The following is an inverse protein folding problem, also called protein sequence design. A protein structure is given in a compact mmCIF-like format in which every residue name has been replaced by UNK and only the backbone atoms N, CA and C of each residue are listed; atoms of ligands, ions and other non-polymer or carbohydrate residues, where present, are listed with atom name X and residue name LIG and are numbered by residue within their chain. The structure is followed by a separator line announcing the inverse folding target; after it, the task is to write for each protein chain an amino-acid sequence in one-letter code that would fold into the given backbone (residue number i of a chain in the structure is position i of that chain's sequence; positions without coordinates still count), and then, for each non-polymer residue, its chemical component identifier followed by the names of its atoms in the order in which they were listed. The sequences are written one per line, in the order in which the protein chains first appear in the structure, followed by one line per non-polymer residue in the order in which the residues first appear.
data_IF_185465621141
#
_entry.id   IF_185465621141
#
_cell.length_a   1.000
_cell.length_b   1.000
_cell.length_c   1.000
_cell.angle_alpha   90.00
_cell.angle_beta   90.00
_cell.angle_gamma   90.00
#
_symmetry.space_group_name_H-M   'P 1'
#
loop_
_entity.id
_entity.type
_entity.pdbx_description
1 polymer ?
#
# COMPACT_ATOMS: atom_id res chain seq x y z
N UNK A 1 32.64 14.90 -12.71
CA UNK A 1 31.72 13.57 -12.26
C UNK A 1 30.38 13.33 -12.04
N UNK A 2 29.58 13.49 -12.60
CA UNK A 2 28.28 13.77 -13.17
C UNK A 2 27.56 13.00 -14.17
N UNK A 3 27.46 11.60 -14.28
CA UNK A 3 27.30 10.47 -15.54
C UNK A 3 26.23 9.27 -14.45
N UNK A 4 26.08 9.48 -13.05
CA UNK A 4 25.53 8.51 -12.55
C UNK A 4 23.75 8.72 -12.36
N UNK A 5 22.97 9.99 -12.97
CA UNK A 5 21.93 10.17 -12.61
C UNK A 5 20.87 9.82 -13.45
N UNK A 6 21.40 9.03 -14.75
CA UNK A 6 20.05 9.16 -16.04
C UNK A 6 19.74 7.99 -16.41
N UNK A 7 19.47 7.17 -15.28
CA UNK A 7 18.33 5.86 -15.75
C UNK A 7 17.45 5.71 -15.73
N UNK A 8 16.63 6.73 -16.13
CA UNK A 8 15.21 6.50 -15.88
C UNK A 8 14.81 4.71 -16.17
N UNK A 9 14.40 3.94 -15.43
CA UNK A 9 14.04 2.71 -15.05
C UNK A 9 12.70 2.78 -15.95
N UNK A 10 12.59 2.51 -17.45
CA UNK A 10 11.84 2.29 -18.09
C UNK A 10 11.15 1.04 -17.51
N UNK A 11 9.90 1.17 -17.80
CA UNK A 11 8.92 0.14 -17.31
C UNK A 11 8.94 -1.23 -18.49
N UNK A 12 8.93 -2.04 -18.25
CA UNK A 12 8.51 -3.57 -18.90
C UNK A 12 7.42 -3.25 -19.90
N UNK A 13 7.15 -3.32 -21.04
CA UNK A 13 6.06 -3.34 -22.07
C UNK A 13 4.69 -4.56 -21.86
N UNK A 14 5.14 -5.41 -20.99
CA UNK A 14 4.40 -6.27 -21.00
C UNK A 14 3.57 -6.01 -19.65
N UNK A 15 4.13 -4.88 -18.57
CA UNK A 15 3.48 -4.67 -17.46
C UNK A 15 2.69 -3.00 -18.16
N UNK A 16 3.10 -2.60 -18.72
CA UNK A 16 2.32 -1.41 -19.29
C UNK A 16 0.94 -1.82 -19.75
N UNK A 17 1.12 -3.09 -20.60
CA UNK A 17 0.03 -3.23 -20.97
C UNK A 17 -1.12 -3.81 -20.04
N UNK A 18 -0.57 -4.62 -18.88
CA UNK A 18 -1.24 -5.40 -17.45
C UNK A 18 -1.77 -4.09 -17.11
N UNK A 19 -0.98 -2.89 -17.05
CA UNK A 19 -1.52 -1.54 -16.46
C UNK A 19 -2.77 -1.21 -16.98
N UNK A 20 -2.99 -0.95 -18.33
CA UNK A 20 -3.77 -0.45 -19.12
C UNK A 20 -5.24 -1.65 -18.27
N UNK A 21 -5.01 -2.92 -18.68
CA UNK A 21 -6.36 -3.88 -18.82
C UNK A 21 -6.99 -3.45 -17.42
N UNK A 22 -5.77 -3.19 -16.20
CA UNK A 22 -6.02 -3.24 -14.82
C UNK A 22 -6.72 -1.83 -14.09
N UNK A 23 -6.28 -0.50 -15.01
CA UNK A 23 -6.90 0.60 -15.49
C UNK A 23 -8.65 0.46 -16.15
N UNK A 24 -9.31 -0.30 -16.99
CA UNK A 24 -10.30 -0.39 -17.29
C UNK A 24 -11.50 -1.48 -16.27
N UNK A 25 -10.18 -2.42 -15.72
CA UNK A 25 -11.27 -3.39 -14.90
C UNK A 25 -11.41 -2.29 -13.68
N UNK A 26 -10.39 -1.78 -13.16
CA UNK A 26 -10.77 -0.78 -11.93
C UNK A 26 -11.86 0.56 -12.30
N UNK A 27 -12.12 0.62 -13.69
CA UNK A 27 -13.29 1.69 -13.76
C UNK A 27 -14.86 1.01 -13.64
N UNK A 28 -14.59 -0.18 -13.63
CA UNK A 28 -16.14 -0.88 -13.90
C UNK A 28 -16.06 -1.25 -12.27
N UNK A 29 -15.03 -1.34 -11.45
CA UNK A 29 -14.95 -2.16 -10.12
C UNK A 29 -15.06 -0.86 -8.64
N UNK A 30 -14.92 0.21 -9.47
CA UNK A 30 -14.98 1.50 -8.30
C UNK A 30 -15.55 2.63 -8.84
N UNK A 31 -16.04 3.75 -7.56
CA UNK A 31 -16.26 5.43 -8.17
C UNK A 31 -14.97 5.88 -9.03
N UNK A 32 -15.33 6.63 -9.72
CA UNK A 32 -14.32 7.79 -10.33
C UNK A 32 -13.52 8.14 -9.25
N UNK A 33 -14.08 8.64 -8.61
CA UNK A 33 -12.63 8.84 -7.18
C UNK A 33 -11.90 8.35 -6.89
N UNK A 34 -12.16 7.19 -6.37
CA UNK A 34 -11.10 6.07 -6.27
C UNK A 34 -10.04 5.69 -7.20
N UNK A 35 -10.82 5.50 -8.52
CA UNK A 35 -9.77 5.09 -9.53
C UNK A 35 -8.98 6.25 -9.64
N UNK A 36 -9.26 7.50 -9.76
CA UNK A 36 -8.33 9.08 -9.64
C UNK A 36 -7.35 8.32 -8.89
N UNK A 37 -7.81 8.04 -7.23
CA UNK A 37 -6.82 7.97 -6.34
C UNK A 37 -5.89 7.04 -6.60
N UNK A 38 -6.51 5.89 -7.24
CA UNK A 38 -5.22 4.51 -7.28
C UNK A 38 -4.70 5.36 -8.37
N UNK A 39 -4.80 5.41 -9.29
CA UNK A 39 -3.94 6.05 -10.48
C UNK A 39 -2.77 6.97 -9.79
N UNK A 40 -3.28 7.78 -9.00
CA UNK A 40 -2.28 8.91 -8.18
C UNK A 40 -1.01 8.20 -7.31
N UNK A 41 -1.40 6.88 -6.65
CA UNK A 41 -0.81 6.47 -5.68
C UNK A 41 0.05 5.48 -6.65
N UNK A 42 -0.47 5.01 -8.25
CA UNK A 42 0.19 4.42 -9.03
C UNK A 42 1.44 4.95 -9.21
N UNK A 43 1.91 6.52 -9.59
CA UNK A 43 2.63 7.43 -10.36
C UNK A 43 3.32 7.93 -8.83
N UNK A 44 2.97 8.00 -7.44
CA UNK A 44 3.77 8.20 -6.53
C UNK A 44 4.58 7.18 -5.96
N UNK A 45 3.75 5.91 -5.97
CA UNK A 45 4.52 4.53 -5.87
C UNK A 45 5.59 4.35 -7.12
N UNK A 46 5.74 4.58 -8.25
CA UNK A 46 6.88 5.10 -9.27
C UNK A 46 8.08 5.53 -9.29
N UNK A 47 7.39 7.04 -8.98
CA UNK A 47 8.73 7.73 -8.23
C UNK A 47 9.40 7.72 -7.11
N UNK A 48 8.58 7.03 -5.64
CA UNK A 48 9.41 6.97 -4.98
C UNK A 48 10.16 5.62 -5.11
N UNK A 49 9.93 4.16 -5.78
CA UNK A 49 10.55 3.33 -6.28
C UNK A 49 11.85 3.94 -7.09
N UNK A 50 11.73 4.50 -8.18
CA UNK A 50 13.24 5.43 -8.79
C UNK A 50 14.14 5.25 -7.88
N UNK A 51 13.44 6.27 -6.72
CA UNK A 51 14.66 7.37 -5.62
C UNK A 51 15.07 6.07 -5.07
N UNK A 52 14.16 5.02 -4.62
CA UNK A 52 14.67 3.61 -3.72
C UNK A 52 15.67 2.63 -4.29
N UNK A 53 15.92 3.01 -5.58
CA UNK A 53 16.01 1.34 -6.54
C UNK A 53 15.44 0.53 -6.34
N UNK A 54 14.19 1.43 -5.97
CA UNK A 54 12.73 -0.37 -5.93
C UNK A 54 12.48 -0.74 -7.39
N UNK A 55 11.66 -2.19 -7.49
CA UNK A 55 11.43 -2.42 -9.11
C UNK A 55 10.23 -1.43 -9.03
N UNK A 56 10.31 -0.68 -9.99
CA UNK A 56 8.97 0.05 -10.95
C UNK A 56 7.92 -0.67 -11.16
N UNK A 57 8.23 -1.58 -12.14
CA UNK A 57 6.60 -2.37 -12.58
C UNK A 57 6.26 -2.58 -11.24
N UNK A 58 6.60 -3.52 -10.00
CA UNK A 58 6.03 -4.06 -9.03
C UNK A 58 5.34 -2.75 -8.27
N UNK A 59 6.05 -1.38 -8.10
CA UNK A 59 5.45 -0.88 -7.27
C UNK A 59 4.24 0.46 -8.17
N UNK A 60 3.92 0.27 -9.60
CA UNK A 60 3.06 0.33 -10.31
C UNK A 60 1.97 -0.28 -10.02
N UNK A 61 1.71 -1.60 -10.23
CA UNK A 61 0.86 -2.71 -9.86
C UNK A 61 0.47 -2.83 -8.43
N UNK A 62 1.20 -2.34 -7.42
CA UNK A 62 0.93 -2.25 -5.83
C UNK A 62 0.15 -1.32 -5.72
N UNK A 63 0.65 -0.17 -6.43
CA UNK A 63 -0.08 1.31 -5.93
C UNK A 63 -1.38 1.07 -6.81
N UNK A 64 -0.89 0.79 -8.15
CA UNK A 64 -2.40 0.86 -9.00
C UNK A 64 -3.81 -0.03 -8.30
N UNK A 65 -3.83 -1.08 -7.58
CA UNK A 65 -4.41 -1.93 -7.33
C UNK A 65 -5.13 -1.65 -5.19
N UNK A 66 -4.14 -1.25 -4.76
CA UNK A 66 -3.64 -1.35 -3.57
C UNK A 66 -5.36 -1.10 -2.92
N UNK A 67 -6.23 -0.05 -3.47
CA UNK A 67 -7.69 0.26 -3.13
C UNK A 67 -8.36 -1.19 -3.63
N UNK A 68 -8.63 -1.90 -3.93
CA UNK A 68 -9.19 -2.44 -5.59
C UNK A 68 -10.22 -3.10 -4.33
N UNK A 69 -10.39 -3.72 -3.29
CA UNK A 69 -11.19 -3.99 -2.78
C UNK A 69 -12.74 -2.95 -1.87
N UNK A 70 -11.65 -1.44 -1.71
CA UNK A 70 -12.15 -0.27 -1.06
C UNK A 70 -13.32 -0.20 -0.74
N UNK A 71 -13.62 -0.40 -1.77
CA UNK A 71 -15.55 -0.37 -2.43
C UNK A 71 -16.51 -1.95 -2.23
N UNK A 72 -15.75 -2.60 -1.96
CA UNK A 72 -16.53 -4.24 -1.49
C UNK A 72 -17.92 -3.98 -0.27
N UNK A 73 -18.59 -4.52 -0.46
CA UNK A 73 -19.17 -3.97 1.34
C UNK A 73 -19.22 -5.14 2.07
N UNK A 74 -18.90 -4.75 2.84
CA UNK A 74 -18.58 -5.39 4.41
C UNK A 74 -18.88 -6.58 4.64
N UNK A 75 -20.40 -7.17 4.36
CA UNK A 75 -20.94 -8.86 4.31
C UNK A 75 -20.00 -9.28 3.28
N UNK A 76 -19.37 -8.95 1.75
CA UNK A 76 -19.16 -9.53 1.13
C UNK A 76 -17.27 -9.77 1.12
N UNK A 77 -17.35 -8.90 1.98
CA UNK A 77 -15.80 -8.65 2.80
C UNK A 77 -15.49 -9.49 3.81
N UNK A 78 -16.21 -9.93 4.68
CA UNK A 78 -16.58 -11.19 5.56
C UNK A 78 -16.96 -12.43 4.47
N UNK A 79 -17.72 -12.92 3.40
CA UNK A 79 -17.92 -13.60 3.06
C UNK A 79 -16.73 -14.15 2.34
N UNK A 80 -16.31 -13.06 1.37
CA UNK A 80 -14.68 -13.68 0.93
C UNK A 80 -13.84 -14.72 1.77
N UNK A 81 -13.36 -13.68 2.85
CA UNK A 81 -13.17 -13.94 4.16
C UNK A 81 -13.12 -15.35 4.97
N UNK A 82 -14.09 -15.92 4.84
CA UNK A 82 -14.71 -16.84 5.61
C UNK A 82 -14.54 -17.96 4.48
N UNK A 83 -14.86 -18.31 3.25
CA UNK A 83 -14.95 -18.74 1.99
C UNK A 83 -13.00 -19.42 1.73
N UNK A 84 -12.57 -18.26 2.26
CA UNK A 84 -10.80 -18.56 1.76
C UNK A 84 -10.25 -18.33 2.42
N UNK A 85 -10.61 -18.71 4.18
CA UNK A 85 -9.57 -19.34 5.11
C UNK A 85 -8.76 -17.96 5.02
N UNK A 86 -9.07 -16.36 4.99
CA UNK A 86 -8.21 -15.52 5.29
C UNK A 86 -8.71 -14.89 6.76
N UNK A 87 -7.47 -15.34 7.76
CA UNK A 87 -7.88 -15.03 8.96
C UNK A 87 -7.77 -13.23 9.34
N UNK A 88 -9.10 -13.06 10.22
CA UNK A 88 -9.30 -11.49 10.51
C UNK A 88 -9.16 -11.54 12.09
N UNK A 89 -8.29 -10.45 12.10
CA UNK A 89 -8.00 -10.52 13.71
C UNK A 89 -9.81 -10.03 14.26
N UNK A 90 -9.27 -9.55 16.03
CA UNK A 90 -10.42 -9.33 16.49
C UNK A 90 -11.07 -7.47 16.34
N UNK A 91 -9.29 -6.67 15.74
CA UNK A 91 -10.13 -5.49 15.04
C UNK A 91 -10.38 -5.05 14.55
N UNK A 92 -9.88 -5.99 12.79
CA UNK A 92 -10.24 -6.35 12.07
C UNK A 92 -11.88 -6.28 11.95
N UNK A 93 -11.94 -7.41 13.01
CA UNK A 93 -13.99 -7.45 12.87
C UNK A 93 -14.76 -6.40 12.63
N UNK A 94 -13.87 -5.71 14.30
CA UNK A 94 -14.83 -4.27 14.70
C UNK A 94 -14.33 -3.11 13.47
N UNK A 95 -13.38 -3.32 13.01
CA UNK A 95 -13.03 -2.17 12.18
C UNK A 95 -12.78 -2.62 10.72
N UNK A 96 -13.87 -2.38 9.83
CA UNK A 96 -14.04 -3.81 8.64
C UNK A 96 -13.83 -2.76 7.82
N UNK A 97 -12.85 -1.32 7.98
CA UNK A 97 -12.48 -0.88 7.01
C UNK A 97 -10.88 -1.19 6.93
N UNK A 98 -10.19 -1.69 7.77
CA UNK A 98 -9.34 -2.37 7.46
C UNK A 98 -8.76 -3.91 6.45
N UNK A 99 -10.40 -4.37 6.21
CA UNK A 99 -10.22 -5.42 5.45
C UNK A 99 -10.03 -5.71 3.99
N UNK A 100 -9.93 -4.62 4.16
CA UNK A 100 -9.90 -4.09 1.87
C UNK A 100 -8.36 -4.75 1.72
N UNK A 101 -7.47 -4.26 2.90
CA UNK A 101 -6.22 -4.80 2.30
C UNK A 101 -5.82 -6.34 2.25
N UNK A 102 -6.26 -7.16 3.24
CA UNK A 102 -6.09 -8.08 2.75
C UNK A 102 -7.31 -8.79 1.68
N UNK A 103 -8.17 -8.10 1.92
CA UNK A 103 -9.36 -8.90 0.96
C UNK A 103 -8.70 -8.26 -0.72
N UNK A 104 -8.10 -6.85 -0.75
CA UNK A 104 -7.61 -6.72 -1.64
C UNK A 104 -6.49 -7.21 -2.31
N UNK A 105 -5.44 -8.27 -1.26
CA UNK A 105 -4.64 -8.91 -1.69
C UNK A 105 -4.99 -10.07 -2.56
N UNK A 106 -5.73 -10.86 -1.92
CA UNK A 106 -6.52 -11.91 -2.08
C UNK A 106 -7.53 -11.33 -3.61
N UNK A 107 -8.00 -10.43 -3.65
CA UNK A 107 -8.30 -9.92 -5.15
C UNK A 107 -7.67 -9.84 -6.51
N UNK A 108 -6.69 -9.21 -5.86
CA UNK A 108 -5.60 -8.88 -7.19
C UNK A 108 -4.61 -10.52 -7.12
N UNK A 109 -4.76 -11.46 -6.19
CA UNK A 109 -3.99 -12.35 -6.29
C UNK A 109 -4.81 -13.13 -7.67
N UNK A 110 -6.55 -13.15 -7.50
CA UNK A 110 -7.02 -14.19 -8.17
C UNK A 110 -7.69 -13.47 -9.71
N UNK A 111 -7.34 -12.27 -9.89
CA UNK A 111 -7.41 -11.88 -10.71
C UNK A 111 -6.47 -11.80 -12.32
N UNK A 112 -4.82 -11.52 -11.30
CA UNK A 112 -3.41 -10.84 -11.88
C UNK A 112 -2.58 -12.06 -11.69
N UNK A 113 -2.92 -12.73 -10.60
CA UNK A 113 -1.75 -13.80 -10.15
C UNK A 113 -0.63 -13.09 -10.19
N UNK A 114 -0.75 -12.02 -9.23
CA UNK A 114 0.47 -11.25 -8.93
C UNK A 114 1.55 -11.84 -7.92
N UNK A 115 2.63 -12.18 -7.63
CA UNK A 115 3.57 -12.09 -6.54
C UNK A 115 3.00 -11.69 -5.28
N UNK A 116 4.02 -12.93 -3.96
CA UNK A 116 3.92 -11.98 -3.11
C UNK A 116 4.42 -11.07 -2.35
N UNK A 117 5.24 -10.18 -2.72
CA UNK A 117 5.91 -8.99 -2.83
C UNK A 117 4.57 -7.93 -3.11
N UNK A 118 3.95 -8.04 -4.30
CA UNK A 118 3.25 -6.88 -4.57
C UNK A 118 1.90 -6.94 -3.51
N UNK A 119 1.43 -8.64 -3.28
CA UNK A 119 0.48 -9.10 -2.68
C UNK A 119 0.56 -8.53 -1.02
N UNK A 120 1.89 -8.57 -0.65
CA UNK A 120 1.90 -7.95 0.30
C UNK A 120 2.37 -6.87 0.93
N UNK A 121 2.57 -6.03 -0.13
CA UNK A 121 2.34 -4.20 -0.45
C UNK A 121 1.00 -3.91 -0.78
N UNK A 122 -0.06 -4.47 -1.47
CA UNK A 122 -1.51 -4.33 -0.87
C UNK A 122 -1.89 -4.83 0.31
N UNK A 123 -1.58 -5.71 0.86
CA UNK A 123 -2.20 -6.02 2.28
C UNK A 123 -1.55 -5.35 3.21
N UNK A 124 -0.07 -4.09 3.46
CA UNK A 124 -0.02 -3.89 4.57
C UNK A 124 -0.26 -2.47 4.32
N UNK A 125 -1.02 -1.96 3.04
CA UNK A 125 -1.10 -0.61 3.08
C UNK A 125 -2.11 -0.11 4.31
N UNK A 126 -2.77 -0.87 4.29
CA UNK A 126 -3.78 -0.79 6.03
C UNK A 126 -3.10 -0.15 6.90
N UNK A 127 -2.70 -1.47 7.40
CA UNK A 127 -2.22 -2.05 8.73
C UNK A 127 -0.66 -2.21 8.34
N UNK A 128 0.33 -1.76 9.28
CA UNK A 128 1.78 -2.17 8.77
C UNK A 128 1.93 -3.33 9.58
N UNK A 129 3.08 -3.67 9.38
CA UNK A 129 3.75 -4.90 10.16
C UNK A 129 4.96 -4.38 10.54
N UNK A 130 5.27 -5.38 11.44
CA UNK A 130 6.58 -5.64 11.72
C UNK A 130 7.42 -6.33 10.27
N UNK A 131 8.93 -5.84 10.20
CA UNK A 131 9.69 -6.51 8.77
C UNK A 131 8.89 -6.05 7.57
N UNK A 132 7.92 -4.90 7.36
CA UNK A 132 8.03 -4.56 6.04
C UNK A 132 9.23 -4.30 5.24
N UNK A 133 8.68 -4.74 3.82
CA UNK A 133 9.62 -4.40 2.74
C UNK A 133 9.97 -3.18 2.82
N UNK A 134 10.66 -2.58 1.47
CA UNK A 134 10.88 -1.15 0.68
C UNK A 134 9.80 -1.01 0.07
N UNK A 135 9.03 -2.03 -0.48
CA UNK A 135 7.85 -1.91 -1.79
C UNK A 135 6.71 -1.58 -0.54
N UNK A 136 6.35 -2.41 0.37
CA UNK A 136 5.14 -2.45 1.09
C UNK A 136 5.17 -1.02 1.58
N UNK A 137 6.38 -0.57 2.07
CA UNK A 137 6.33 0.81 2.90
C UNK A 137 6.70 2.36 1.91
N UNK A 138 6.80 1.77 0.27
CA UNK A 138 6.59 2.90 -0.83
C UNK A 138 4.95 2.85 -0.77
N UNK A 139 4.50 2.11 -1.20
CA UNK A 139 3.13 1.94 -1.09
C UNK A 139 2.37 2.30 0.01
N UNK A 140 2.51 2.17 1.12
CA UNK A 140 1.59 2.28 2.51
C UNK A 140 2.18 4.38 2.34
N UNK A 141 3.50 4.69 2.10
CA UNK A 141 3.49 5.92 2.10
C UNK A 141 3.01 6.86 0.70
N UNK A 142 3.39 6.26 -0.19
CA UNK A 142 2.36 6.80 -1.43
C UNK A 142 1.06 7.11 -1.43
N UNK A 143 -0.10 6.22 -0.70
CA UNK A 143 -1.35 6.36 -0.24
C UNK A 143 -1.61 7.50 0.17
N UNK A 144 -0.91 7.63 1.44
CA UNK A 144 -0.86 8.78 2.34
C UNK A 144 -0.10 10.21 1.93
N UNK A 145 0.35 10.00 1.04
CA UNK A 145 1.03 11.43 1.05
C UNK A 145 0.09 12.53 -0.14
N UNK A 146 -0.36 13.43 -0.14
CA UNK A 146 -0.89 14.18 -0.63
C UNK A 146 0.37 14.90 -2.75
N UNK A 147 -0.37 14.91 -3.56
CA UNK A 147 0.36 15.18 -4.96
C UNK A 147 1.25 16.70 -4.94
N UNK A 148 1.42 17.18 -3.83
CA UNK A 148 2.35 18.17 -3.94
C UNK A 148 3.17 18.69 -3.30
N UNK A 149 3.60 17.20 -2.46
CA UNK A 149 5.42 17.30 -2.54
C UNK A 149 6.37 16.45 -3.65
N UNK A 150 6.99 17.49 -4.00
CA UNK A 150 8.00 16.83 -4.89
C UNK A 150 9.06 15.49 -3.80
N UNK A 151 9.10 14.26 -4.36
CA UNK A 151 9.96 13.47 -3.77
C UNK A 151 11.47 13.69 -3.44
N UNK A 152 11.89 14.83 -2.94
CA UNK A 152 13.18 14.95 -2.57
C UNK A 152 13.72 14.00 -1.53
N UNK A 153 14.88 13.02 -1.78
CA UNK A 153 14.91 12.01 -0.90
C UNK A 153 14.04 11.86 0.80
N UNK A 154 13.32 11.51 0.56
CA UNK A 154 12.36 11.23 1.92
C UNK A 154 12.82 10.31 2.64
N UNK A 155 13.34 10.33 3.85
CA UNK A 155 13.14 8.90 4.89
C UNK A 155 12.21 8.94 4.88
N UNK A 156 12.51 7.55 4.22
CA UNK A 156 11.03 6.76 4.00
C UNK A 156 10.47 5.70 5.45
N UNK A 157 11.68 5.60 6.23
CA UNK A 157 11.26 5.25 7.89
C UNK A 157 10.77 5.94 8.52
N UNK A 158 11.14 6.82 8.54
CA UNK A 158 10.55 8.26 9.03
C UNK A 158 9.34 8.93 8.83
N UNK A 159 9.17 8.52 7.43
CA UNK A 159 7.56 8.97 7.27
C UNK A 159 6.95 7.92 7.43
N UNK A 160 7.25 6.49 6.96
CA UNK A 160 6.11 5.50 8.10
C UNK A 160 5.80 6.49 9.38
N UNK A 161 6.85 5.99 10.25
CA UNK A 161 6.76 6.52 11.54
C UNK A 161 6.13 7.42 12.06
N UNK A 162 6.00 8.80 11.29
CA UNK A 162 4.80 10.10 11.05
C UNK A 162 3.51 9.75 10.94
N UNK A 163 3.45 9.07 9.94
CA UNK A 163 2.07 8.48 9.52
C UNK A 163 1.70 7.93 10.34
N UNK A 164 1.99 6.94 11.02
CA UNK A 164 1.58 5.96 12.03
C UNK A 164 1.39 6.59 13.55
N UNK A 165 2.17 7.24 13.96
CA UNK A 165 2.27 8.70 14.93
C UNK A 165 0.73 9.23 14.71
N UNK A 166 0.46 9.84 13.71
CA UNK A 166 -0.68 10.68 13.08
C UNK A 166 -2.30 9.85 13.31
N UNK A 167 -1.79 8.60 12.99
CA UNK A 167 -2.51 7.54 13.11
C UNK A 167 -3.43 7.54 14.11
N UNK A 168 -2.19 6.71 15.33
CA UNK A 168 -2.51 6.70 16.80
C UNK A 168 -3.20 7.60 17.59
N UNK A 169 -2.74 9.23 16.71
CA UNK A 169 -3.10 10.30 17.68
C UNK A 169 -4.59 10.25 17.84
N UNK A 170 -5.02 9.72 15.81
CA UNK A 170 -6.63 10.42 15.76
C UNK A 170 -7.24 9.19 16.50
N UNK A 171 -6.46 7.88 16.66
CA UNK A 171 -6.74 6.84 17.09
C UNK A 171 -7.41 7.17 18.61
N UNK A 172 -6.61 7.68 19.51
CA UNK A 172 -6.41 8.15 20.47
C UNK A 172 -7.84 8.89 21.03
N UNK A 173 -7.59 10.22 19.90
CA UNK A 173 -8.54 11.34 20.40
C UNK A 173 -10.02 11.09 20.73
N UNK A 174 -9.99 9.72 19.26
CA UNK A 174 -11.65 8.89 19.16
C UNK A 174 -12.05 8.03 19.71
N UNK A 175 -11.37 7.36 21.06
CA UNK A 175 -11.02 7.06 22.00
C UNK A 175 -11.46 5.60 21.17
N UNK A 176 -10.89 4.98 20.07
CA UNK A 176 -10.82 3.70 18.77
C UNK A 176 -9.66 3.07 19.68
N UNK A 177 -10.02 1.93 19.29
CA UNK A 177 -8.82 0.90 19.23
C UNK A 177 -7.69 0.90 18.39
N UNK A 178 -6.49 0.36 18.84
CA UNK A 178 -5.01 0.88 17.93
C UNK A 178 -5.15 -0.66 17.82
N UNK A 179 -4.51 -1.16 16.62
CA UNK A 179 -3.54 -2.10 16.31
C UNK A 179 -2.42 -2.41 16.74
N UNK A 180 -1.93 -3.44 17.05
CA UNK A 180 -0.78 -3.77 18.11
C UNK A 180 0.48 -4.01 17.69
N UNK A 181 0.16 -4.30 15.65
CA UNK A 181 1.39 -4.35 14.68
C UNK A 181 1.70 -2.63 14.58
N UNK A 182 0.95 -1.75 14.08
CA UNK A 182 1.12 -0.16 14.22
C UNK A 182 2.28 -0.01 15.41
N UNK A 183 1.80 -0.07 16.48
CA UNK A 183 3.16 0.46 17.85
C UNK A 183 4.16 -0.63 17.66
N UNK A 184 4.05 -1.82 17.24
CA UNK A 184 5.35 -2.61 16.65
C UNK A 184 6.05 -2.77 15.62
N UNK A 185 5.44 -1.79 14.85
CA UNK A 185 6.44 -1.59 13.67
C UNK A 185 6.83 0.07 13.73
N UNK A 186 6.21 0.53 14.20
CA UNK A 186 6.60 1.81 15.06
C UNK A 186 7.89 1.83 15.75
N UNK A 187 7.98 0.93 16.54
CA UNK A 187 8.76 0.59 17.70
C UNK A 187 10.21 0.11 16.98
N UNK A 188 9.94 -0.64 16.11
CA UNK A 188 11.20 -1.13 15.11
C UNK A 188 11.53 -0.19 14.21
N UNK A 189 10.96 0.23 13.37
CA UNK A 189 11.79 1.56 12.62
C UNK A 189 12.19 2.30 13.51
N UNK A 190 11.88 2.89 14.44
CA UNK A 190 12.92 3.49 15.57
C UNK A 190 13.69 3.34 15.74
N UNK A 191 14.11 1.68 16.59
CA UNK A 191 15.21 1.33 16.70
C UNK A 191 16.46 0.93 15.54
N UNK A 192 15.66 0.49 14.51
CA UNK A 192 16.84 0.31 13.20
C UNK A 192 17.33 2.19 12.99
N UNK A 193 16.76 3.03 13.48
CA UNK A 193 17.14 4.36 13.61
C UNK A 193 18.38 4.89 14.51
N UNK A 194 18.23 4.34 15.62
CA UNK A 194 19.17 4.76 16.37
C UNK A 194 20.89 3.92 16.37
N UNK A 195 20.37 2.66 15.84
CA UNK A 195 21.60 1.67 15.53
C UNK A 195 22.20 2.08 14.33
N UNK A 196 21.92 2.75 13.12
CA UNK A 196 22.56 3.42 12.12
C UNK A 196 23.61 5.13 12.44
#
# INVERSE_FOLDING_TARGET
MDEVYNRSVEMKKDTEDLIEKIKEDLRRMMSEHRFNHSVSVMNKAVELAEVYGENVDEAALAGLTHDIAKEIPDEEAFRIADENGIKLDEIEKINTKLLHGKIGAFVAREKYGFNERILNAIRLHTLTAPDMDMLAKIVFVADKIEDTRKSDKIDIDGAVIMIIDNTIKKLVDKGKLIHPDEILTRNELIRRREEK
#
